data_IF_872935603310
#
_entry.id   IF_872935603310
#
_cell.length_a   1.000
_cell.length_b   1.000
_cell.length_c   1.000
_cell.angle_alpha   90.00
_cell.angle_beta   90.00
_cell.angle_gamma   90.00
#
_symmetry.space_group_name_H-M   'P 1'
#
loop_
_entity.id
_entity.type
_entity.pdbx_description
1 polymer ?
#
# COMPACT_ATOMS: atom_id res chain seq x y z
N UNK A 1 -14.96 -14.74 -10.28
CA UNK A 1 -15.13 -13.75 -10.52
C UNK A 1 -16.27 -13.06 -11.90
N UNK A 2 -16.52 -12.23 -11.30
CA UNK A 2 -17.36 -11.51 -12.18
C UNK A 2 -16.50 -10.99 -13.77
N UNK A 3 -16.94 -10.27 -14.90
CA UNK A 3 -16.37 -10.43 -15.91
C UNK A 3 -16.19 -8.80 -15.88
N UNK A 4 -16.68 -8.15 -14.82
CA UNK A 4 -16.44 -6.93 -14.20
C UNK A 4 -15.47 -6.33 -13.11
N UNK A 5 -15.39 -7.31 -12.47
CA UNK A 5 -14.49 -7.87 -11.51
C UNK A 5 -13.15 -7.82 -11.91
N UNK A 6 -13.27 -8.85 -13.01
CA UNK A 6 -11.53 -9.23 -13.49
C UNK A 6 -10.95 -7.81 -14.11
N UNK A 7 -12.17 -6.95 -14.77
CA UNK A 7 -11.51 -5.62 -15.62
C UNK A 7 -11.16 -4.42 -14.73
N UNK A 8 -12.16 -4.64 -13.48
CA UNK A 8 -11.46 -3.97 -12.55
C UNK A 8 -10.10 -4.31 -12.11
N UNK A 9 -10.01 -5.66 -11.77
CA UNK A 9 -8.36 -6.04 -11.06
C UNK A 9 -7.35 -6.07 -12.11
N UNK A 10 -7.70 -5.94 -13.63
CA UNK A 10 -6.86 -5.66 -14.50
C UNK A 10 -6.68 -4.34 -14.67
N UNK A 11 -7.23 -3.08 -14.15
CA UNK A 11 -6.64 -1.91 -14.19
C UNK A 11 -5.75 -1.39 -12.68
N UNK A 12 -6.78 -2.04 -12.04
CA UNK A 12 -5.53 -1.89 -10.07
C UNK A 12 -4.01 -2.44 -10.41
N UNK A 13 -4.12 -3.64 -11.45
CA UNK A 13 -2.35 -4.32 -11.50
C UNK A 13 -2.23 -3.50 -12.77
N UNK A 14 -2.52 -2.83 -13.89
CA UNK A 14 -1.92 -1.74 -14.50
C UNK A 14 -1.59 -0.84 -13.79
N UNK A 15 -2.38 -0.36 -12.88
CA UNK A 15 -2.12 1.13 -12.26
C UNK A 15 -0.95 1.11 -11.25
N UNK A 16 -0.67 -0.15 -10.67
CA UNK A 16 0.29 -0.81 -10.04
C UNK A 16 1.65 -0.79 -9.87
N UNK A 17 1.59 -1.27 -11.65
CA UNK A 17 2.80 -1.56 -12.52
C UNK A 17 3.58 -0.46 -12.68
N UNK A 18 2.37 0.60 -12.96
CA UNK A 18 2.64 2.11 -13.32
C UNK A 18 2.98 2.85 -12.63
N UNK A 19 2.51 2.63 -11.13
CA UNK A 19 3.74 3.24 -9.89
C UNK A 19 4.78 2.72 -9.91
N UNK A 20 4.48 1.39 -9.68
CA UNK A 20 6.07 0.54 -9.62
C UNK A 20 7.16 1.53 -10.57
N UNK A 21 7.04 1.61 -11.83
CA UNK A 21 7.72 1.96 -12.55
C UNK A 21 8.22 3.31 -13.04
N UNK A 22 7.37 3.83 -12.13
CA UNK A 22 7.64 6.12 -11.92
C UNK A 22 8.38 5.85 -10.26
N UNK A 23 7.72 4.87 -9.78
CA UNK A 23 8.79 4.89 -8.00
C UNK A 23 10.09 4.49 -8.14
N UNK A 24 10.38 3.73 -8.98
CA UNK A 24 11.72 3.16 -9.46
C UNK A 24 12.78 4.05 -9.71
N UNK A 25 12.18 5.15 -10.79
CA UNK A 25 12.94 6.68 -10.85
C UNK A 25 13.20 7.77 -10.24
N UNK A 26 12.22 7.07 -8.55
CA UNK A 26 12.40 8.41 -7.94
C UNK A 26 13.83 8.00 -6.98
N UNK A 27 14.91 9.13 -6.79
CA UNK A 27 16.03 9.06 -6.11
C UNK A 27 15.73 8.97 -4.21
N UNK A 28 16.43 7.87 -4.15
CA UNK A 28 15.84 7.34 -2.64
C UNK A 28 15.53 8.31 -1.69
N UNK A 29 16.20 9.37 -1.21
CA UNK A 29 16.22 10.48 -0.61
C UNK A 29 14.58 11.41 -1.01
N UNK A 30 14.47 11.18 -2.17
CA UNK A 30 13.13 11.38 -1.76
C UNK A 30 11.66 11.19 -1.43
N UNK A 31 11.91 10.17 -1.02
CA UNK A 31 10.75 9.20 -0.61
C UNK A 31 10.19 9.30 0.59
N UNK A 32 11.14 10.63 1.40
CA UNK A 32 11.29 11.18 2.54
C UNK A 32 10.60 12.83 2.41
N UNK A 33 10.09 13.05 1.63
CA UNK A 33 9.26 14.02 1.13
C UNK A 33 8.01 13.98 1.59
N UNK A 34 7.17 14.94 2.30
CA UNK A 34 5.95 14.76 2.37
C UNK A 34 5.26 14.85 1.21
N UNK A 35 3.98 13.91 1.46
CA UNK A 35 2.99 13.37 0.98
C UNK A 35 2.05 14.44 0.75
N UNK A 36 0.57 14.22 -0.22
CA UNK A 36 -0.73 14.68 0.28
C UNK A 36 -1.49 14.52 0.94
N UNK A 37 -0.67 13.59 1.71
CA UNK A 37 -1.40 12.99 3.07
C UNK A 37 -1.18 13.64 4.43
N UNK A 38 -1.69 14.48 4.79
CA UNK A 38 -1.15 15.02 6.15
C UNK A 38 -0.16 13.95 7.28
N UNK A 39 0.90 14.37 7.14
CA UNK A 39 1.70 14.05 8.59
C UNK A 39 2.44 12.70 7.65
N UNK A 40 2.54 11.90 6.56
CA UNK A 40 2.91 11.19 5.57
C UNK A 40 3.94 11.18 4.71
N UNK A 41 4.86 10.96 4.67
CA UNK A 41 6.09 10.84 3.67
C UNK A 41 5.43 9.92 2.21
N UNK A 42 6.16 10.20 1.59
CA UNK A 42 5.93 9.25 0.08
C UNK A 42 6.09 7.69 0.65
N UNK A 43 7.22 7.70 1.15
CA UNK A 43 7.57 6.45 1.65
C UNK A 43 6.15 5.35 2.64
N UNK A 44 5.72 6.32 3.38
CA UNK A 44 4.55 6.18 4.39
C UNK A 44 3.62 5.28 3.40
N UNK A 45 3.21 6.46 2.25
CA UNK A 45 1.86 5.92 1.30
C UNK A 45 2.14 4.91 0.76
N UNK A 46 3.49 4.42 -0.19
CA UNK A 46 4.09 3.86 -0.57
C UNK A 46 3.46 2.13 0.19
N UNK A 47 4.22 2.03 1.84
CA UNK A 47 3.93 1.39 2.56
C UNK A 47 2.02 0.96 2.90
N UNK A 48 1.56 2.03 2.80
CA UNK A 48 0.41 1.85 3.04
C UNK A 48 -0.67 1.07 1.88
N UNK A 49 0.31 1.21 0.75
CA UNK A 49 -0.98 0.98 -0.31
C UNK A 49 -0.26 -1.14 -0.22
N UNK A 50 0.90 -1.05 0.12
CA UNK A 50 1.26 -2.32 0.39
C UNK A 50 0.24 -3.13 1.71
N UNK A 51 0.05 -2.68 2.39
CA UNK A 51 -0.54 -2.98 3.61
C UNK A 51 -2.11 -3.11 3.35
N UNK A 52 -2.46 -2.38 2.06
CA UNK A 52 -4.19 -2.30 1.72
C UNK A 52 -4.08 -3.54 0.85
N UNK A 53 -3.34 -3.85 0.19
CA UNK A 53 -2.68 -5.37 -0.92
C UNK A 53 -3.10 -6.57 -0.24
N UNK A 54 -2.37 -6.39 1.06
CA UNK A 54 -2.34 -7.71 1.40
C UNK A 54 -4.07 -7.86 2.92
N UNK A 55 -3.90 -6.98 3.13
CA UNK A 55 -5.46 -6.73 3.90
C UNK A 55 -6.42 -7.33 3.08
N UNK A 56 -6.83 -8.84 3.96
CA UNK A 56 -8.58 -9.32 3.88
C UNK A 56 -9.59 -8.84 4.75
N UNK A 57 -10.69 -8.62 4.09
CA UNK A 57 -11.76 -8.12 5.03
C UNK A 57 -12.08 -9.02 6.39
N UNK A 58 -11.65 -10.03 6.55
CA UNK A 58 -11.21 -10.66 7.91
C UNK A 58 -10.35 -9.77 8.54
N UNK A 59 -8.98 -10.00 8.42
CA UNK A 59 -8.12 -9.49 8.94
C UNK A 59 -8.27 -7.93 8.61
N UNK A 60 -8.91 -7.03 7.62
CA UNK A 60 -9.29 -5.99 7.97
C UNK A 60 -10.26 -5.45 9.39
N UNK A 61 -11.10 -6.76 9.87
CA UNK A 61 -12.25 -6.47 10.36
C UNK A 61 -11.32 -6.80 12.21
N UNK A 62 -10.66 -7.79 12.03
CA UNK A 62 -9.72 -7.76 13.65
C UNK A 62 -8.65 -6.89 13.65
N UNK A 63 -8.01 -6.26 12.73
CA UNK A 63 -7.23 -5.36 13.12
C UNK A 63 -8.10 -3.84 13.36
N UNK A 64 -9.19 -3.07 12.87
CA UNK A 64 -10.02 -2.33 12.85
C UNK A 64 -10.77 -2.73 14.46
N UNK A 65 -10.93 -3.91 14.96
CA UNK A 65 -11.30 -4.48 16.07
C UNK A 65 -10.19 -3.88 17.19
N UNK A 66 -9.49 -4.62 16.63
CA UNK A 66 -7.87 -3.83 17.51
C UNK A 66 -7.91 -2.71 18.29
N UNK A 67 -7.95 -1.83 16.86
CA UNK A 67 -7.62 -0.32 17.12
C UNK A 67 -8.72 0.57 17.84
N UNK A 68 -9.65 -0.44 18.19
CA UNK A 68 -10.48 0.37 18.23
C UNK A 68 -11.88 1.58 17.70
N UNK A 69 -11.75 0.66 16.49
CA UNK A 69 -12.57 1.66 15.08
C UNK A 69 -11.93 2.24 14.91
N UNK A 70 -10.44 2.98 15.43
CA UNK A 70 -10.18 3.84 14.96
C UNK A 70 -9.12 3.87 13.50
N UNK A 71 -9.68 4.40 11.84
CA UNK A 71 -9.27 3.87 10.87
C UNK A 71 -7.78 4.47 11.03
N UNK A 72 -7.78 5.60 11.20
CA UNK A 72 -6.50 6.58 11.13
C UNK A 72 -4.89 6.03 11.92
N UNK A 73 -5.76 5.35 13.20
CA UNK A 73 -4.40 4.41 13.92
C UNK A 73 -4.32 3.51 13.15
N UNK A 74 -4.89 2.33 12.68
CA UNK A 74 -4.76 1.09 11.86
C UNK A 74 -4.04 1.39 10.62
N UNK A 75 -3.98 2.51 9.98
CA UNK A 75 -3.29 2.63 9.03
C UNK A 75 -2.32 2.85 8.90
N UNK A 76 -1.86 3.94 9.94
CA UNK A 76 -0.74 4.20 10.77
C UNK A 76 0.49 3.13 11.17
N UNK A 77 -0.41 1.99 11.77
CA UNK A 77 0.19 0.70 12.02
C UNK A 77 0.86 0.05 10.88
N UNK A 78 -0.31 -0.28 10.05
CA UNK A 78 -0.18 -0.90 8.76
C UNK A 78 1.60 -0.57 7.72
N UNK A 79 1.00 0.76 8.08
CA UNK A 79 2.10 1.78 6.87
C UNK A 79 3.68 1.46 7.72
N UNK A 80 3.50 1.43 9.42
CA UNK A 80 4.97 1.09 9.87
C UNK A 80 4.83 -0.26 9.73
N UNK A 81 4.35 -0.95 9.57
CA UNK A 81 4.66 -2.51 9.79
C UNK A 81 5.06 -2.85 8.02
N UNK A 82 4.71 -2.45 7.46
CA UNK A 82 5.06 -2.53 5.96
C UNK A 82 6.35 -1.29 5.20
N UNK A 83 6.79 -0.93 5.56
CA UNK A 83 7.63 0.31 5.63
C UNK A 83 9.13 -0.35 6.06
N UNK A 84 10.41 -0.97 4.97
CA UNK A 84 11.08 -0.87 5.22
C UNK A 84 12.29 0.26 5.42
N UNK A 85 13.43 -0.40 6.07
CA UNK A 85 14.24 0.79 6.25
C UNK A 85 14.49 1.20 5.06
N UNK A 86 14.78 0.77 3.74
CA UNK A 86 15.08 1.22 2.89
C UNK A 86 14.29 1.49 1.83
N UNK A 87 14.32 2.74 0.68
CA UNK A 87 13.10 2.74 -0.24
C UNK A 87 13.27 1.46 -1.14
N UNK A 88 14.55 1.07 -1.22
CA UNK A 88 14.20 -0.21 -2.34
C UNK A 88 13.93 -0.98 -1.95
N UNK A 89 13.72 -1.52 -0.52
CA UNK A 89 13.25 -2.72 -0.39
C UNK A 89 11.38 -2.71 -0.27
N UNK A 90 11.39 -1.19 -0.06
CA UNK A 90 9.96 -0.81 0.48
C UNK A 90 9.21 -1.14 -1.04
N UNK A 91 10.15 -0.84 -2.07
CA UNK A 91 9.65 -0.93 -3.28
C UNK A 91 9.52 -2.30 -3.76
N UNK A 92 11.00 -3.19 -3.77
CA UNK A 92 10.49 -4.79 -4.11
C UNK A 92 9.38 -5.50 -3.19
N UNK A 93 9.17 -5.23 -2.37
CA UNK A 93 7.70 -5.15 -1.55
C UNK A 93 6.51 -4.48 -2.05
N UNK A 94 6.68 -3.56 -2.51
CA UNK A 94 5.31 -3.21 -3.48
C UNK A 94 5.01 -4.07 -5.04
N UNK A 95 6.12 -4.70 -5.73
CA UNK A 95 5.91 -5.02 -6.74
C UNK A 95 5.53 -6.47 -6.52
N UNK A 96 5.73 -7.32 -5.10
CA UNK A 96 5.86 -8.44 -5.12
C UNK A 96 4.18 -8.27 -4.36
N UNK A 97 3.04 -7.12 -4.41
CA UNK A 97 1.92 -7.49 -4.35
C UNK A 97 0.66 -6.91 -5.42
N UNK A 98 1.36 -6.42 -6.91
CA UNK A 98 1.27 -5.90 -8.27
C UNK A 98 -0.02 -6.96 -8.04
N UNK A 99 -0.05 -8.26 -7.79
CA UNK A 99 -0.76 -9.24 -8.99
C UNK A 99 -2.07 -9.45 -7.52
N UNK A 100 -1.65 -8.88 -6.60
CA UNK A 100 -2.82 -8.69 -5.44
C UNK A 100 -4.27 -8.79 -5.72
N UNK A 101 -5.21 -9.28 -5.15
CA UNK A 101 -7.32 -9.22 -5.45
C UNK A 101 -7.66 -8.89 -3.91
N UNK A 102 -6.78 -9.02 -2.70
CA UNK A 102 -7.54 -8.77 -1.58
C UNK A 102 -7.80 -7.31 -1.31
N UNK A 103 -9.22 -7.30 -0.43
CA UNK A 103 -9.52 -5.69 -0.62
C UNK A 103 -9.90 -5.67 1.42
N UNK A 104 -10.05 -4.82 2.00
CA UNK A 104 -9.91 -4.80 2.81
C UNK A 104 -11.53 -4.60 3.51
#
# INVERSE_FOLDING_TARGET
MSTQSLDIWAAVHEERRALSADLATVPPERWAEASLCSGWEVHDVVAHLIDSALTTRLGFMRRLSAARFDFDRDNEVGAERERRAHPVDTLAAFDRIVPETNTP
#
